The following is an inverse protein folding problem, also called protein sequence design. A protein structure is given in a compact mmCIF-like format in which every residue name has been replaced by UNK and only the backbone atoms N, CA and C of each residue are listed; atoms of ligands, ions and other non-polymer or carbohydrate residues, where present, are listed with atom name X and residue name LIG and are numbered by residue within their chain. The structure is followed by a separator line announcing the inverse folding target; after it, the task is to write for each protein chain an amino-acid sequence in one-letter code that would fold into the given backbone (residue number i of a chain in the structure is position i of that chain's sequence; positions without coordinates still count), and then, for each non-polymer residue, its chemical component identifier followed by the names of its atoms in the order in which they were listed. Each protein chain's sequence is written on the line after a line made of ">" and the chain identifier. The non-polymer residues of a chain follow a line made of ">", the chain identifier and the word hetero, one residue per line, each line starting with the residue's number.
data_IF_527888958670
#
_entry.id   IF_527888958670
#
_cell.length_a   1.000
_cell.length_b   1.000
_cell.length_c   1.000
_cell.angle_alpha   90.00
_cell.angle_beta   90.00
_cell.angle_gamma   90.00
#
_symmetry.space_group_name_H-M   'P 1'
#
loop_
_entity.id
_entity.type
_entity.pdbx_description
1 polymer ?
#
# COMPACT_ATOMS: atom_id res chain seq x y z
N UNK A 1 -8.21 -22.47 22.35
CA UNK A 1 -7.91 -22.02 21.08
C UNK A 1 -6.65 -20.68 21.37
N UNK A 2 -5.52 -20.51 20.79
CA UNK A 2 -4.69 -19.91 20.88
C UNK A 2 -5.10 -18.46 20.24
N UNK A 3 -4.98 -17.32 21.55
CA UNK A 3 -5.05 -16.24 20.91
C UNK A 3 -3.44 -15.63 20.35
N UNK A 4 -3.95 -15.62 18.71
CA UNK A 4 -2.64 -15.37 18.63
C UNK A 4 -2.15 -13.70 19.27
N UNK A 5 -0.89 -14.06 19.88
CA UNK A 5 -0.34 -13.23 20.55
C UNK A 5 -0.19 -11.75 19.67
N UNK A 6 -0.97 -10.76 19.85
CA UNK A 6 -1.19 -9.09 19.64
C UNK A 6 0.43 -8.91 19.84
N UNK A 7 1.08 -8.88 18.79
CA UNK A 7 1.98 -8.37 18.31
C UNK A 7 1.78 -6.93 17.80
N UNK A 8 2.21 -5.26 18.61
CA UNK A 8 2.37 -4.27 17.83
C UNK A 8 3.47 -3.97 16.77
N UNK A 9 3.09 -4.24 15.85
CA UNK A 9 4.05 -3.36 15.00
C UNK A 9 3.51 -1.81 14.98
N UNK A 10 5.24 -1.06 14.51
CA UNK A 10 4.68 0.62 14.56
C UNK A 10 4.97 1.03 13.12
N UNK A 11 4.89 1.84 12.62
CA UNK A 11 5.51 2.57 11.45
C UNK A 11 5.33 3.76 11.53
N UNK A 12 6.29 4.45 10.84
CA UNK A 12 6.72 5.88 10.85
C UNK A 12 5.85 6.61 10.19
N UNK A 13 5.64 7.77 10.69
CA UNK A 13 4.40 8.83 10.50
C UNK A 13 4.37 8.65 8.96
N UNK A 14 6.02 9.14 8.20
CA UNK A 14 6.24 9.56 6.68
C UNK A 14 5.63 8.11 5.81
N UNK A 15 6.01 6.41 6.63
CA UNK A 15 6.02 5.75 5.90
C UNK A 15 4.07 5.29 5.75
N UNK A 16 3.06 5.78 6.84
CA UNK A 16 2.07 6.24 6.92
C UNK A 16 1.57 7.03 5.72
N UNK A 17 1.60 8.63 5.87
CA UNK A 17 1.50 9.15 4.73
C UNK A 17 1.58 8.52 3.07
N UNK A 18 2.98 7.88 3.04
CA UNK A 18 3.26 6.83 1.62
C UNK A 18 2.23 5.64 1.41
N UNK A 19 1.67 5.20 2.46
CA UNK A 19 0.63 3.99 2.37
C UNK A 19 -0.44 4.91 2.06
N UNK A 20 -1.13 6.21 2.44
CA UNK A 20 -1.88 6.69 2.10
C UNK A 20 -2.06 7.32 0.43
N UNK A 21 -0.67 7.83 -0.04
CA UNK A 21 -0.37 8.06 -1.40
C UNK A 21 -0.78 6.81 -2.18
N UNK A 22 -0.21 6.24 -1.96
CA UNK A 22 -0.04 4.25 -2.84
C UNK A 22 -1.76 4.12 -2.94
N UNK A 23 -2.34 4.06 -1.62
CA UNK A 23 -3.87 3.82 -1.65
C UNK A 23 -4.74 4.44 -2.99
N UNK A 24 -4.25 5.82 -2.96
CA UNK A 24 -4.90 6.54 -3.98
C UNK A 24 -4.44 6.81 -5.37
N UNK A 25 -3.04 5.97 -5.32
CA UNK A 25 -2.66 5.65 -7.30
C UNK A 25 -3.45 3.97 -6.91
N UNK A 26 -3.66 3.29 -6.33
CA UNK A 26 -4.20 1.96 -6.79
C UNK A 26 -4.95 2.81 -6.70
N UNK A 27 -6.14 3.22 -6.24
CA UNK A 27 -7.63 3.52 -6.81
C UNK A 27 -7.75 4.52 -8.43
N UNK A 28 -6.88 5.16 -8.53
CA UNK A 28 -6.62 6.03 -9.77
C UNK A 28 -6.92 4.77 -10.91
N UNK A 29 -5.86 4.00 -10.25
CA UNK A 29 -5.29 2.76 -11.67
C UNK A 29 -6.28 2.17 -11.91
N UNK A 30 -6.81 1.36 -10.89
CA UNK A 30 -7.88 0.74 -10.84
C UNK A 30 -9.43 1.28 -11.89
N UNK A 31 -9.84 2.60 -11.52
CA UNK A 31 -10.76 3.04 -12.42
C UNK A 31 -9.92 3.77 -14.16
N UNK A 32 -8.64 3.82 -14.45
CA UNK A 32 -8.22 3.81 -15.54
C UNK A 32 -8.27 2.38 -16.31
N UNK A 33 -8.08 1.33 -15.42
CA UNK A 33 -8.07 0.11 -15.92
C UNK A 33 -9.23 -0.35 -16.17
N UNK A 34 -10.32 0.19 -16.17
CA UNK A 34 -11.73 -0.57 -15.63
C UNK A 34 -12.39 -0.72 -17.17
N UNK A 35 -12.44 -1.21 -18.16
CA UNK A 35 -13.02 -1.74 -19.32
C UNK A 35 -14.75 -1.37 -18.73
N UNK A 36 -15.34 -0.46 -19.81
CA UNK A 36 -16.68 -0.57 -19.80
C UNK A 36 -16.97 1.11 -19.97
N UNK A 37 -16.15 2.02 -19.30
CA UNK A 37 -16.49 3.70 -18.83
C UNK A 37 -15.99 4.45 -20.23
N UNK A 38 -16.55 5.44 -20.52
CA UNK A 38 -16.47 6.22 -21.17
C UNK A 38 -14.66 6.77 -21.55
N UNK A 39 -13.82 6.32 -20.23
CA UNK A 39 -12.38 6.09 -20.77
C UNK A 39 -12.02 5.22 -21.58
N UNK A 40 -12.88 3.99 -21.54
CA UNK A 40 -12.36 2.56 -22.14
C UNK A 40 -12.76 2.48 -23.95
N UNK A 41 -13.17 4.02 -23.84
CA UNK A 41 -13.15 4.06 -25.61
C UNK A 41 -11.75 5.03 -26.34
N UNK A 42 -11.11 5.11 -25.45
CA UNK A 42 -9.97 5.47 -25.47
C UNK A 42 -9.03 4.16 -24.96
N UNK A 43 -8.87 3.29 -25.66
CA UNK A 43 -8.28 2.28 -25.75
C UNK A 43 -7.04 2.08 -26.63
N UNK A 44 -6.57 3.21 -25.97
CA UNK A 44 -5.10 3.73 -26.89
C UNK A 44 -4.28 4.25 -25.76
N UNK A 45 -4.58 4.23 -24.59
CA UNK A 45 -3.31 5.66 -23.52
C UNK A 45 -2.64 4.86 -23.00
N UNK A 46 -2.82 3.70 -21.96
CA UNK A 46 -2.18 3.08 -21.49
C UNK A 46 -1.47 1.81 -22.17
N UNK A 47 0.00 2.38 -22.71
CA UNK A 47 0.73 1.20 -23.14
C UNK A 47 1.08 0.34 -21.97
N UNK A 48 0.94 -1.11 -22.42
CA UNK A 48 1.12 -2.26 -21.93
C UNK A 48 2.44 -2.19 -20.76
N UNK A 49 3.18 -1.61 -21.72
CA UNK A 49 4.71 -1.16 -20.59
C UNK A 49 4.65 0.07 -18.98
N UNK A 50 3.65 0.97 -19.84
CA UNK A 50 3.80 2.09 -18.73
C UNK A 50 2.87 1.50 -17.55
N UNK A 51 1.64 0.19 -17.93
CA UNK A 51 1.18 -0.41 -16.59
C UNK A 51 2.70 -1.06 -15.71
N UNK A 52 3.12 -1.71 -16.07
CA UNK A 52 4.95 -2.65 -16.38
C UNK A 52 5.06 -1.64 -15.15
N UNK A 53 5.61 -0.36 -16.02
CA UNK A 53 6.48 0.77 -15.08
C UNK A 53 5.68 1.04 -13.72
N UNK A 54 4.48 1.33 -14.37
CA UNK A 54 3.82 2.01 -12.62
C UNK A 54 3.60 0.61 -11.92
N UNK A 55 3.53 -0.43 -12.37
CA UNK A 55 3.32 -1.08 -11.00
C UNK A 55 5.10 -1.98 -10.35
N UNK A 56 5.80 -1.58 -11.21
CA UNK A 56 6.98 -1.79 -10.34
C UNK A 56 7.33 -1.04 -9.70
N UNK A 57 6.88 0.54 -10.17
CA UNK A 57 6.94 1.67 -8.66
C UNK A 57 5.95 1.25 -7.67
N UNK A 58 5.13 1.02 -8.00
CA UNK A 58 4.15 0.89 -6.52
C UNK A 58 4.48 -0.85 -5.94
N UNK A 59 5.52 -1.62 -6.34
CA UNK A 59 6.11 -2.31 -5.77
C UNK A 59 7.32 -2.16 -4.83
N UNK A 60 8.19 -1.29 -5.42
CA UNK A 60 9.20 -0.32 -4.59
C UNK A 60 8.86 0.19 -3.57
N UNK A 61 7.51 0.87 -3.97
CA UNK A 61 7.24 2.08 -2.57
C UNK A 61 6.39 1.29 -1.34
N UNK A 62 5.81 -0.43 -1.55
CA UNK A 62 5.56 -0.97 -0.75
C UNK A 62 6.71 -1.23 -0.21
N UNK A 63 7.82 -2.09 -0.69
CA UNK A 63 9.05 -2.46 -0.21
C UNK A 63 9.85 -1.67 0.97
N UNK A 64 9.29 -0.53 0.56
CA UNK A 64 10.62 0.74 1.55
C UNK A 64 9.05 1.00 2.57
N UNK A 65 7.70 1.08 2.45
CA UNK A 65 6.80 0.57 3.45
C UNK A 65 7.16 -0.41 4.33
N UNK A 66 7.10 -1.05 4.36
CA UNK A 66 7.26 -2.70 4.65
C UNK A 66 8.76 -2.37 5.47
N UNK A 67 9.99 -1.79 4.70
CA UNK A 67 11.57 -1.92 5.63
C UNK A 67 11.21 -0.77 6.82
N UNK A 68 10.22 -0.10 6.53
CA UNK A 68 9.81 1.05 7.86
C UNK A 68 8.96 0.68 9.04
N UNK A 69 8.43 -0.98 9.02
CA UNK A 69 7.88 -1.48 9.79
C UNK A 69 8.98 -2.14 11.47
N UNK A 70 8.44 -1.68 12.24
CA UNK A 70 9.22 -2.20 13.09
C UNK A 70 8.22 -2.80 14.43
N UNK A 71 9.22 -3.97 14.79
CA UNK A 71 8.57 -4.26 16.22
C UNK A 71 9.10 -2.94 17.23
N UNK A 72 8.07 -2.26 18.18
CA UNK A 72 8.17 -1.55 19.04
C UNK A 72 7.79 -2.79 20.83
N UNK A 73 9.04 -2.87 21.51
CA UNK A 73 8.70 -3.93 22.75
C UNK A 73 7.94 -2.95 23.81
N UNK A 74 8.21 -1.58 24.00
CA UNK A 74 7.35 -0.97 25.24
C UNK A 74 6.23 -0.91 24.70
N UNK A 75 5.92 -0.18 23.47
CA UNK A 75 4.09 -0.01 23.03
C UNK A 75 3.18 -0.83 22.80
N UNK A 76 4.38 -2.58 22.59
CA UNK A 76 3.83 -3.93 22.89
C UNK A 76 3.25 -4.31 23.84
N UNK A 77 4.03 -4.03 25.29
CA UNK A 77 3.88 -4.40 26.38
C UNK A 77 2.72 -3.57 26.70
N UNK A 78 2.63 -2.14 26.93
CA UNK A 78 1.90 -0.98 27.25
C UNK A 78 0.47 -1.85 26.62
N UNK A 79 0.00 -1.67 25.94
CA UNK A 79 -0.97 -2.92 24.63
C UNK A 79 -1.55 -4.13 24.94
N UNK A 80 -0.76 -4.86 26.58
CA UNK A 80 -1.06 -5.98 26.62
C UNK A 80 -1.39 -5.71 27.81
N UNK A 81 -1.10 -4.71 28.72
CA UNK A 81 -1.46 -4.59 29.69
C UNK A 81 -2.92 -3.23 30.11
N UNK A 82 -3.44 -3.29 29.32
CA UNK A 82 -4.70 -2.61 28.92
C UNK A 82 -5.79 -3.12 28.69
#
# INVERSE_FOLDING_TARGET
>A
MRNPQRTVLVVSETAKFDLIRLREHLRLLSKLTDTGTAASGYDQLLHPDALGWWFSRIARDLDEIVEEIHYCPDIDRAAQQG
#
